data_IF_350338516311
#
_entry.id   IF_350338516311
#
_cell.length_a   1.000
_cell.length_b   1.000
_cell.length_c   1.000
_cell.angle_alpha   90.00
_cell.angle_beta   90.00
_cell.angle_gamma   90.00
#
_symmetry.space_group_name_H-M   'P 1'
#
loop_
_entity.id
_entity.type
_entity.pdbx_description
1 polymer ?
#
# COMPACT_ATOMS: atom_id res chain seq x y z
N UNK A 1 -27.02 -10.34 59.27
CA UNK A 1 -26.74 -8.48 58.95
C UNK A 1 -26.72 -8.91 57.37
N UNK A 2 -27.89 -8.49 56.78
CA UNK A 2 -27.96 -9.15 54.73
C UNK A 2 -26.94 -7.81 53.98
N UNK A 3 -25.94 -8.07 53.22
CA UNK A 3 -25.23 -6.99 52.79
C UNK A 3 -26.48 -6.76 51.47
N UNK A 4 -26.97 -5.71 51.48
CA UNK A 4 -27.95 -5.29 50.11
C UNK A 4 -26.92 -4.60 49.14
N UNK A 5 -26.60 -5.80 48.03
CA UNK A 5 -26.25 -4.76 46.62
C UNK A 5 -27.20 -3.56 46.31
N UNK A 6 -26.77 -2.52 45.74
CA UNK A 6 -27.45 -1.58 45.48
C UNK A 6 -26.92 -1.64 43.85
N UNK A 7 -27.64 -1.78 42.69
CA UNK A 7 -27.38 -1.47 41.39
C UNK A 7 -27.97 -0.43 40.75
N UNK A 8 -27.40 0.78 40.79
CA UNK A 8 -27.18 1.42 39.94
C UNK A 8 -27.43 1.25 38.32
N UNK A 9 -28.07 1.97 37.90
CA UNK A 9 -27.83 1.34 36.09
C UNK A 9 -26.63 2.88 35.98
N UNK A 10 -25.46 2.81 35.71
CA UNK A 10 -24.74 3.48 34.76
C UNK A 10 -25.56 4.23 33.58
N UNK A 11 -26.12 5.03 33.03
CA UNK A 11 -26.48 5.83 31.94
C UNK A 11 -25.14 6.64 31.76
N UNK A 12 -24.82 5.80 30.24
CA UNK A 12 -23.59 5.88 29.28
C UNK A 12 -24.08 6.61 28.08
N UNK A 13 -24.02 8.25 28.59
CA UNK A 13 -24.83 9.20 27.38
C UNK A 13 -23.37 9.12 26.43
N UNK A 14 -24.08 8.79 25.07
CA UNK A 14 -22.71 8.87 24.35
C UNK A 14 -23.12 9.76 23.47
N UNK A 15 -22.49 10.88 24.11
CA UNK A 15 -21.81 11.92 22.49
C UNK A 15 -21.54 11.78 21.52
N UNK A 16 -22.04 11.43 20.55
CA UNK A 16 -22.04 11.50 19.11
C UNK A 16 -20.97 12.89 18.96
N UNK A 17 -19.94 13.03 18.67
CA UNK A 17 -19.26 14.27 18.47
C UNK A 17 -19.49 13.82 16.84
N UNK A 18 -20.19 14.80 16.20
CA UNK A 18 -19.76 14.91 14.57
C UNK A 18 -18.86 15.72 14.49
N UNK A 19 -17.76 15.08 14.32
CA UNK A 19 -16.50 16.07 13.46
C UNK A 19 -16.36 16.28 12.26
N UNK A 20 -17.36 17.26 11.80
CA UNK A 20 -17.40 18.19 10.33
C UNK A 20 -15.98 18.21 10.43
N UNK A 21 -14.98 17.70 9.67
CA UNK A 21 -13.84 18.04 9.44
C UNK A 21 -14.23 19.58 7.75
N UNK A 22 -14.23 20.57 8.49
CA UNK A 22 -14.56 21.80 7.56
C UNK A 22 -13.03 22.03 7.29
N UNK A 23 -12.79 21.52 5.89
CA UNK A 23 -11.30 22.10 5.18
C UNK A 23 -11.58 23.30 5.31
N UNK A 24 -10.30 24.08 5.83
CA UNK A 24 -10.37 25.81 6.05
C UNK A 24 -10.20 25.98 4.62
N UNK A 25 -10.79 26.75 4.23
CA UNK A 25 -10.27 27.73 2.81
C UNK A 25 -8.95 28.17 2.83
N UNK A 26 -8.37 27.57 2.23
CA UNK A 26 -7.12 27.75 1.46
C UNK A 26 -6.73 29.29 1.75
N UNK A 27 -6.06 29.93 2.80
CA UNK A 27 -5.53 31.09 2.93
C UNK A 27 -4.85 31.94 1.98
N UNK A 28 -5.71 32.63 1.23
CA UNK A 28 -5.19 33.12 0.03
C UNK A 28 -3.84 33.89 -0.15
N UNK A 29 -3.41 34.23 1.18
CA UNK A 29 -2.24 35.00 1.60
C UNK A 29 -1.17 34.48 1.85
N UNK A 30 -1.62 33.27 1.84
CA UNK A 30 -0.01 32.15 1.87
C UNK A 30 1.02 32.42 0.48
N UNK A 31 2.28 32.53 1.37
CA UNK A 31 3.20 32.41 0.18
C UNK A 31 3.52 31.24 -0.68
N UNK A 32 3.32 31.73 -2.35
CA UNK A 32 3.27 30.08 -2.90
C UNK A 32 4.61 29.52 -2.72
N UNK A 33 5.15 28.43 -2.09
CA UNK A 33 6.05 27.24 -1.90
C UNK A 33 7.36 26.84 -3.74
N UNK A 34 5.74 26.51 -4.19
CA UNK A 34 6.27 25.99 -5.18
C UNK A 34 5.21 26.39 -6.64
N UNK A 35 6.28 26.55 -7.84
CA UNK A 35 5.58 26.41 -9.08
C UNK A 35 5.90 25.45 -9.95
N UNK A 36 4.83 25.09 -10.78
CA UNK A 36 5.46 23.74 -11.73
C UNK A 36 5.30 24.43 -12.99
N UNK A 37 5.31 24.15 -14.20
CA UNK A 37 4.83 24.69 -15.51
C UNK A 37 5.69 23.88 -16.16
N UNK A 38 4.38 23.54 -16.77
CA UNK A 38 4.21 22.28 -18.38
C UNK A 38 2.93 22.16 -18.47
N UNK A 39 2.75 21.06 -19.18
CA UNK A 39 1.35 20.88 -19.47
C UNK A 39 0.55 20.13 -17.98
N UNK A 40 -0.32 20.91 -17.76
CA UNK A 40 -1.05 20.70 -16.74
C UNK A 40 -2.71 19.93 -16.78
N UNK A 41 -3.08 18.68 -16.94
CA UNK A 41 -4.51 18.14 -17.13
C UNK A 41 -5.24 18.65 -16.06
N UNK A 42 -6.37 19.12 -15.55
CA UNK A 42 -6.83 19.26 -14.56
C UNK A 42 -8.23 18.38 -14.42
N UNK A 43 -8.64 17.71 -15.25
CA UNK A 43 -9.72 16.99 -14.94
C UNK A 43 -10.99 17.64 -15.22
N UNK A 44 -11.16 19.15 -15.23
CA UNK A 44 -12.28 19.99 -15.49
C UNK A 44 -12.55 19.90 -17.11
N UNK A 45 -13.74 19.69 -17.17
CA UNK A 45 -13.77 19.45 -18.67
C UNK A 45 -14.27 20.85 -19.65
N UNK A 46 -14.76 22.13 -18.58
CA UNK A 46 -14.43 23.49 -19.32
C UNK A 46 -13.08 23.86 -19.23
N UNK A 47 -12.28 23.23 -18.87
CA UNK A 47 -10.82 24.07 -18.84
C UNK A 47 -10.05 22.34 -18.70
N UNK A 48 -9.79 21.92 -19.64
CA UNK A 48 -8.95 20.30 -19.49
C UNK A 48 -7.65 20.33 -19.24
N UNK A 49 -6.76 21.61 -19.90
CA UNK A 49 -5.44 21.85 -20.11
C UNK A 49 -5.15 23.59 -19.41
N UNK A 50 -4.01 23.33 -18.75
CA UNK A 50 -3.84 24.41 -18.17
C UNK A 50 -1.85 24.76 -18.31
N UNK A 51 -0.90 25.50 -18.35
CA UNK A 51 0.48 25.85 -18.60
C UNK A 51 1.36 25.38 -17.11
N UNK A 52 0.54 25.96 -16.11
CA UNK A 52 1.49 25.31 -14.51
C UNK A 52 0.47 25.47 -13.55
N UNK A 53 0.51 24.90 -12.23
CA UNK A 53 0.36 24.57 -10.76
C UNK A 53 1.17 25.70 -10.44
N UNK A 54 0.82 26.62 -9.17
CA UNK A 54 0.97 27.13 -7.88
C UNK A 54 0.45 26.14 -6.38
N UNK A 55 1.49 26.26 -5.75
CA UNK A 55 1.05 25.45 -4.35
C UNK A 55 1.83 26.19 -3.27
N UNK A 56 1.06 26.53 -2.12
CA UNK A 56 1.34 26.62 -1.04
C UNK A 56 0.65 25.68 -0.09
N UNK A 57 1.98 25.59 0.75
CA UNK A 57 1.87 24.10 1.93
C UNK A 57 1.28 23.37 1.01
N UNK A 58 -0.02 22.56 1.52
CA UNK A 58 -0.61 21.36 1.16
C UNK A 58 -1.92 21.46 0.17
N UNK A 59 -2.11 22.81 -0.24
CA UNK A 59 -2.94 23.10 -1.07
C UNK A 59 -2.61 23.87 -2.52
N UNK A 60 -2.95 23.26 -3.71
CA UNK A 60 -2.95 23.90 -4.78
C UNK A 60 -3.57 25.77 -4.66
N UNK A 61 -2.97 26.79 -4.77
CA UNK A 61 -3.29 28.10 -4.97
C UNK A 61 -4.25 28.44 -6.25
N UNK A 62 -3.43 28.03 -7.24
CA UNK A 62 -3.63 28.46 -8.70
C UNK A 62 -3.31 27.40 -9.64
N UNK A 63 -4.22 27.39 -10.53
CA UNK A 63 -3.95 26.38 -11.70
C UNK A 63 -4.36 27.44 -12.60
N UNK A 64 -3.46 27.70 -13.97
CA UNK A 64 -3.58 28.49 -15.17
C UNK A 64 -2.70 28.61 -16.15
N UNK A 65 -2.45 29.64 -16.73
CA UNK A 65 -1.50 30.63 -17.59
C UNK A 65 -0.05 30.27 -17.15
N UNK A 66 0.78 30.48 -17.72
CA UNK A 66 2.20 30.72 -17.38
C UNK A 66 2.48 31.97 -16.52
N UNK A 67 1.68 32.82 -17.41
CA UNK A 67 1.65 34.19 -17.34
C UNK A 67 1.22 34.81 -15.95
N UNK A 68 -0.20 34.20 -15.60
CA UNK A 68 -0.97 34.52 -14.56
C UNK A 68 -0.30 33.64 -13.07
N UNK A 69 0.16 32.61 -13.66
CA UNK A 69 1.18 32.01 -12.17
C UNK A 69 2.55 32.45 -12.37
N UNK A 70 3.53 32.94 -12.87
CA UNK A 70 4.26 33.51 -12.65
C UNK A 70 4.46 34.59 -11.49
N UNK A 71 3.25 35.58 -12.00
CA UNK A 71 2.94 36.80 -11.26
C UNK A 71 2.80 36.13 -9.22
N UNK A 72 2.48 35.42 -9.08
CA UNK A 72 2.43 34.24 -7.81
C UNK A 72 3.70 34.12 -7.04
N UNK A 73 4.83 33.94 -8.05
CA UNK A 73 5.71 33.22 -6.89
C UNK A 73 6.59 34.64 -7.16
N UNK A 74 7.17 34.49 -5.51
CA UNK A 74 7.85 35.04 -4.72
C UNK A 74 9.36 34.35 -4.41
N UNK A 75 10.24 35.49 -3.81
CA UNK A 75 11.66 35.47 -3.87
C UNK A 75 11.90 33.91 -3.13
N UNK A 76 11.15 32.91 -2.59
CA UNK A 76 11.43 31.85 -1.88
C UNK A 76 10.82 30.96 -2.72
N UNK A 77 9.55 31.01 -3.69
CA UNK A 77 9.31 30.33 -4.63
C UNK A 77 10.33 28.47 -4.98
N UNK A 78 9.82 27.74 -4.83
CA UNK A 78 11.00 27.06 -6.06
C UNK A 78 9.83 26.73 -7.35
N UNK A 79 10.84 26.84 -8.39
CA UNK A 79 10.22 26.96 -9.86
C UNK A 79 10.90 25.80 -10.58
N UNK A 80 9.75 24.57 -10.99
CA UNK A 80 10.18 23.70 -12.04
C UNK A 80 9.91 23.84 -13.19
N UNK A 81 10.11 23.38 -14.26
CA UNK A 81 9.87 22.91 -15.71
C UNK A 81 10.19 21.53 -15.60
N UNK A 82 8.87 21.20 -16.23
CA UNK A 82 8.10 19.84 -16.28
C UNK A 82 8.56 19.16 -17.82
N UNK A 83 9.35 20.18 -18.95
CA UNK A 83 9.24 19.91 -20.38
C UNK A 83 8.07 19.85 -21.10
N UNK A 84 8.32 18.70 -21.60
CA UNK A 84 7.26 17.73 -22.37
C UNK A 84 6.37 16.71 -21.59
N UNK A 85 6.88 16.77 -20.38
CA UNK A 85 5.78 16.22 -19.46
C UNK A 85 4.56 16.04 -19.06
N UNK A 86 3.42 15.37 -18.27
CA UNK A 86 2.27 16.00 -17.89
C UNK A 86 2.58 16.46 -16.19
N UNK A 87 1.92 17.25 -16.05
CA UNK A 87 1.21 17.39 -14.56
C UNK A 87 -0.38 16.64 -14.02
N UNK A 88 -0.74 16.13 -13.07
CA UNK A 88 -1.80 15.24 -13.37
C UNK A 88 -1.90 14.74 -11.92
N UNK A 89 -3.67 14.89 -11.46
CA UNK A 89 -3.90 14.23 -9.92
C UNK A 89 -2.67 13.68 -9.98
N UNK A 90 -2.76 13.57 -8.37
CA UNK A 90 -2.30 12.17 -7.96
C UNK A 90 -3.65 10.77 -8.26
N UNK A 91 -2.56 9.86 -8.50
CA UNK A 91 -3.75 8.74 -8.50
C UNK A 91 -4.31 8.44 -6.78
N UNK A 92 -5.84 8.50 -6.63
CA UNK A 92 -6.49 7.79 -5.70
C UNK A 92 -7.01 6.66 -6.06
N UNK A 93 -6.93 5.70 -4.90
CA UNK A 93 -7.26 4.49 -5.12
C UNK A 93 -8.53 4.49 -3.61
N UNK A 94 -9.76 4.31 -4.16
CA UNK A 94 -11.02 4.09 -3.54
C UNK A 94 -11.36 3.28 -2.49
N UNK A 95 -10.43 1.86 -2.87
CA UNK A 95 -10.63 0.96 -1.99
C UNK A 95 -9.30 0.11 -2.28
N UNK A 96 -8.29 -0.46 -0.94
CA UNK A 96 -7.27 -1.06 -1.08
C UNK A 96 -7.20 -1.56 -0.18
N UNK A 97 -6.31 -3.04 0.05
CA UNK A 97 -6.48 -3.45 1.43
C UNK A 97 -4.71 -3.39 1.58
N UNK A 98 -4.67 -2.29 2.28
CA UNK A 98 -3.19 -1.85 2.41
C UNK A 98 -2.08 -2.86 3.19
N UNK A 99 -2.79 -3.15 4.30
CA UNK A 99 -1.80 -4.05 5.44
C UNK A 99 -1.32 -5.74 4.49
N UNK A 100 -2.99 -6.34 4.05
CA UNK A 100 -1.97 -7.03 2.72
C UNK A 100 -1.66 -6.98 1.93
N UNK A 101 -1.67 -5.65 1.41
CA UNK A 101 -0.33 -5.59 0.09
C UNK A 101 1.05 -5.13 0.76
N UNK A 102 0.71 -4.77 2.35
CA UNK A 102 2.34 -4.53 2.79
C UNK A 102 2.85 -5.59 2.93
N UNK A 103 1.48 -6.16 3.62
CA UNK A 103 2.39 -7.76 3.91
C UNK A 103 3.22 -8.43 2.58
N UNK A 104 1.94 -8.68 1.42
CA UNK A 104 2.61 -9.27 0.48
C UNK A 104 3.86 -8.71 0.01
N UNK A 105 4.18 -7.58 -0.16
CA UNK A 105 5.48 -6.83 -0.62
C UNK A 105 6.55 -6.83 -0.05
N UNK A 106 6.34 -7.36 1.40
CA UNK A 106 7.19 -7.71 2.80
C UNK A 106 7.48 -9.25 2.92
N UNK A 107 6.71 -10.11 2.02
CA UNK A 107 7.04 -11.31 1.53
C UNK A 107 8.06 -12.07 0.63
N UNK A 108 8.36 -13.31 0.99
CA UNK A 108 9.21 -14.10 0.16
C UNK A 108 8.38 -13.52 -1.40
N UNK A 109 9.42 -13.58 -2.30
CA UNK A 109 8.61 -13.58 -3.59
C UNK A 109 8.57 -14.53 -4.75
N UNK A 110 8.08 -15.17 -4.72
CA UNK A 110 7.79 -16.58 -5.58
C UNK A 110 7.50 -16.47 -6.82
N UNK A 111 6.67 -15.32 -7.13
CA UNK A 111 5.68 -15.42 -8.66
C UNK A 111 6.38 -15.37 -9.78
N UNK A 112 7.80 -14.64 -9.63
CA UNK A 112 8.60 -14.89 -11.05
C UNK A 112 9.33 -16.43 -10.85
N UNK A 113 9.45 -16.86 -10.05
CA UNK A 113 10.60 -17.77 -10.18
C UNK A 113 10.06 -19.03 -11.36
N UNK A 114 11.28 -19.11 -12.10
CA UNK A 114 11.05 -20.10 -13.31
C UNK A 114 11.22 -21.47 -13.31
N UNK A 115 11.68 -21.86 -12.06
CA UNK A 115 11.77 -23.61 -11.85
C UNK A 115 11.35 -23.60 -10.58
N UNK A 116 11.00 -25.14 -10.73
CA UNK A 116 11.24 -25.64 -9.07
C UNK A 116 12.15 -25.44 -7.96
N UNK A 117 13.70 -25.35 -8.41
CA UNK A 117 14.70 -25.31 -8.00
C UNK A 117 14.74 -23.78 -7.16
N UNK A 118 14.31 -22.93 -8.32
CA UNK A 118 14.71 -21.47 -7.82
C UNK A 118 13.39 -20.98 -6.99
N UNK A 119 11.70 -21.60 -6.92
CA UNK A 119 10.81 -21.61 -5.86
C UNK A 119 11.80 -21.79 -4.48
N UNK A 120 12.34 -23.54 -4.53
CA UNK A 120 12.57 -24.14 -3.51
C UNK A 120 13.90 -22.83 -2.44
N UNK A 121 14.68 -22.35 -3.78
CA UNK A 121 15.88 -21.76 -3.62
C UNK A 121 15.69 -20.17 -2.85
N UNK A 122 14.44 -19.91 -3.30
CA UNK A 122 13.95 -18.21 -2.77
C UNK A 122 13.23 -18.68 -1.17
N UNK A 123 12.51 -19.59 -1.43
CA UNK A 123 12.19 -19.81 0.09
C UNK A 123 13.37 -20.34 1.10
N UNK A 124 14.45 -21.08 0.94
CA UNK A 124 14.87 -21.29 1.39
C UNK A 124 16.37 -19.95 2.25
N UNK A 125 16.21 -19.33 1.12
CA UNK A 125 17.32 -17.66 1.26
C UNK A 125 15.44 -16.97 2.46
N UNK A 126 14.60 -16.93 1.93
CA UNK A 126 13.91 -16.25 3.00
C UNK A 126 13.93 -17.01 4.56
N UNK A 127 13.97 -17.60 4.73
CA UNK A 127 13.62 -18.61 5.74
C UNK A 127 15.14 -18.38 6.86
N UNK A 128 16.40 -18.26 6.14
CA UNK A 128 17.30 -17.92 6.88
C UNK A 128 16.97 -16.18 7.65
N UNK A 129 16.29 -15.50 6.89
CA UNK A 129 16.36 -14.68 7.82
C UNK A 129 15.38 -14.17 8.64
N UNK A 130 15.31 -14.96 8.79
CA UNK A 130 13.98 -15.10 9.97
C UNK A 130 14.61 -15.86 11.22
N UNK A 131 13.69 -15.28 12.56
CA UNK A 131 13.51 -16.10 13.88
C UNK A 131 12.89 -17.34 13.63
N UNK A 132 13.74 -18.51 14.42
CA UNK A 132 12.64 -19.68 14.28
C UNK A 132 11.30 -19.58 14.84
N UNK A 133 10.49 -20.76 14.12
CA UNK A 133 8.58 -20.18 14.75
C UNK A 133 8.21 -19.03 13.58
N UNK A 134 8.88 -18.19 13.05
CA UNK A 134 8.13 -17.13 12.48
C UNK A 134 7.76 -17.47 10.99
N UNK A 135 6.68 -17.60 10.39
CA UNK A 135 5.45 -17.63 9.40
C UNK A 135 6.23 -17.05 8.49
N UNK A 136 5.84 -18.06 7.47
CA UNK A 136 6.45 -17.61 6.17
C UNK A 136 5.10 -17.93 5.26
N UNK A 137 4.48 -16.24 4.80
CA UNK A 137 3.09 -16.59 4.42
C UNK A 137 3.37 -15.48 3.56
N UNK A 138 2.22 -16.23 1.62
CA UNK A 138 2.58 -14.91 0.87
C UNK A 138 2.67 -15.81 -0.20
N UNK A 139 3.56 -15.57 -1.17
CA UNK A 139 4.42 -16.11 -2.14
C UNK A 139 4.10 -15.42 -3.44
N UNK A 140 2.71 -15.53 -3.37
CA UNK A 140 1.96 -15.78 -4.95
C UNK A 140 2.23 -16.45 -5.52
N UNK A 141 3.12 -17.79 -5.43
CA UNK A 141 3.69 -18.40 -6.41
C UNK A 141 2.46 -18.92 -8.41
N UNK A 142 2.96 -18.89 -8.92
CA UNK A 142 2.72 -19.53 -10.40
C UNK A 142 4.19 -20.50 -10.82
N UNK A 143 2.44 -21.71 -10.83
CA UNK A 143 3.83 -23.07 -11.58
C UNK A 143 3.41 -23.16 -13.40
N UNK A 144 2.48 -22.16 -13.91
CA UNK A 144 2.55 -22.05 -15.46
C UNK A 144 4.06 -21.44 -15.98
N UNK A 145 4.62 -21.13 -14.83
CA UNK A 145 5.71 -20.65 -15.28
C UNK A 145 7.35 -21.91 -15.68
N UNK A 146 6.85 -23.13 -14.58
CA UNK A 146 7.14 -24.37 -15.25
C UNK A 146 7.13 -25.19 -15.80
N UNK A 147 7.16 -25.03 -17.07
CA UNK A 147 6.55 -25.93 -17.71
C UNK A 147 7.04 -27.58 -17.93
N UNK A 148 6.12 -28.25 -18.08
CA UNK A 148 6.37 -29.59 -17.78
C UNK A 148 6.57 -30.39 -16.38
N UNK A 149 6.80 -29.29 -15.29
CA UNK A 149 6.93 -29.35 -14.17
C UNK A 149 5.73 -30.00 -13.03
N UNK A 150 6.11 -30.54 -12.22
CA UNK A 150 4.65 -31.05 -11.57
C UNK A 150 4.04 -29.49 -10.56
N UNK A 151 3.44 -29.51 -9.97
CA UNK A 151 2.73 -28.72 -8.80
C UNK A 151 3.74 -29.14 -7.77
N UNK A 152 4.07 -27.76 -6.86
CA UNK A 152 5.02 -27.67 -5.91
C UNK A 152 3.96 -28.04 -4.58
N UNK A 153 5.03 -28.80 -4.14
CA UNK A 153 4.24 -30.44 -2.69
C UNK A 153 5.68 -30.09 -1.61
N UNK A 154 4.82 -30.30 -0.32
CA UNK A 154 5.76 -30.16 1.05
C UNK A 154 7.20 -30.75 1.39
N UNK A 155 6.99 -32.02 0.30
CA UNK A 155 8.61 -32.76 0.11
C UNK A 155 9.49 -31.75 -0.36
N UNK A 156 9.35 -30.78 -1.04
CA UNK A 156 10.41 -29.73 -2.07
C UNK A 156 10.73 -28.75 -0.51
N UNK A 157 9.94 -28.45 0.61
CA UNK A 157 10.44 -27.32 1.24
C UNK A 157 10.55 -27.42 2.66
N UNK A 158 10.03 -28.80 2.99
CA UNK A 158 10.17 -29.51 4.78
C UNK A 158 11.84 -28.97 5.02
N UNK A 159 13.00 -29.66 3.80
CA UNK A 159 13.86 -29.65 4.53
C UNK A 159 14.62 -28.07 4.47
N UNK A 160 14.07 -27.34 3.80
CA UNK A 160 14.39 -26.22 3.74
C UNK A 160 14.04 -24.66 4.61
N UNK A 161 12.78 -25.51 5.31
CA UNK A 161 12.25 -24.30 6.41
C UNK A 161 11.94 -25.76 7.09
N UNK A 162 12.92 -26.03 8.28
CA UNK A 162 12.20 -27.23 9.44
C UNK A 162 11.92 -26.33 10.56
N UNK A 163 12.62 -25.16 10.87
CA UNK A 163 11.88 -24.48 11.78
C UNK A 163 11.27 -23.45 11.94
N UNK A 164 10.37 -23.12 10.22
CA UNK A 164 9.50 -21.96 10.41
C UNK A 164 8.32 -22.75 9.26
N UNK A 165 7.13 -22.55 9.85
CA UNK A 165 5.88 -23.02 9.23
C UNK A 165 5.79 -22.28 8.08
N UNK A 166 5.25 -22.79 6.90
CA UNK A 166 5.32 -22.38 5.43
C UNK A 166 3.79 -22.37 5.43
N UNK A 167 3.48 -21.43 4.92
CA UNK A 167 2.00 -21.23 4.02
C UNK A 167 1.89 -20.15 2.81
N UNK A 168 2.06 -21.20 1.84
CA UNK A 168 2.09 -19.79 0.47
C UNK A 168 0.54 -19.90 -0.01
N UNK A 169 0.56 -19.20 -0.87
CA UNK A 169 -1.21 -19.22 -1.79
C UNK A 169 -0.31 -19.04 -3.22
N UNK A 170 -0.70 -19.72 -4.31
CA UNK A 170 -0.92 -19.52 -5.59
C UNK A 170 -1.80 -17.85 -5.93
N UNK A 171 -0.98 -17.44 -6.93
CA UNK A 171 -1.26 -16.12 -7.37
C UNK A 171 -2.65 -15.90 -7.76
N UNK A 172 -3.37 -16.69 -8.13
CA UNK A 172 -4.98 -16.70 -8.00
C UNK A 172 -5.71 -16.97 -7.17
N UNK A 173 -5.24 -17.34 -5.77
CA UNK A 173 -5.83 -17.75 -4.63
C UNK A 173 -6.20 -19.23 -4.26
N UNK A 174 -6.55 -19.74 -5.38
CA UNK A 174 -7.17 -21.17 -4.99
C UNK A 174 -6.36 -22.28 -5.19
N UNK A 175 -4.99 -22.08 -5.17
CA UNK A 175 -4.22 -23.18 -3.99
C UNK A 175 -3.37 -22.66 -3.15
N UNK A 176 -2.98 -24.08 -2.28
CA UNK A 176 -2.20 -23.06 -1.15
C UNK A 176 -0.76 -24.53 -0.95
N UNK A 177 0.63 -24.16 -0.60
CA UNK A 177 1.19 -25.05 -0.30
C UNK A 177 1.73 -24.68 1.02
N UNK A 178 1.25 -26.15 1.98
CA UNK A 178 1.85 -26.06 3.55
C UNK A 178 3.27 -27.34 3.46
N UNK A 179 3.87 -26.83 4.36
CA UNK A 179 4.89 -27.39 4.93
C UNK A 179 4.54 -28.17 6.13
N UNK A 180 4.92 -29.04 6.50
CA UNK A 180 5.18 -30.37 7.73
C UNK A 180 4.89 -29.49 9.06
N UNK A 181 5.51 -28.36 9.14
CA UNK A 181 5.87 -27.49 10.27
C UNK A 181 3.96 -26.78 10.57
N UNK A 182 3.93 -26.16 9.42
CA UNK A 182 2.65 -25.65 9.16
C UNK A 182 1.34 -26.40 9.18
N UNK A 183 1.27 -27.56 8.89
CA UNK A 183 0.64 -28.89 8.79
C UNK A 183 0.12 -29.49 10.06
N UNK A 184 1.37 -29.24 11.48
CA UNK A 184 1.42 -29.81 12.14
C UNK A 184 0.59 -28.97 13.33
N UNK A 185 1.03 -27.53 12.89
CA UNK A 185 0.22 -26.72 13.68
C UNK A 185 -1.32 -26.09 13.23
N UNK A 186 -1.83 -26.82 12.15
CA UNK A 186 -3.28 -26.71 12.13
C UNK A 186 -4.14 -28.07 12.42
N UNK A 187 -3.44 -28.82 12.61
CA UNK A 187 -3.72 -30.36 13.05
C UNK A 187 -4.81 -30.88 12.12
N UNK A 188 -4.36 -30.86 10.65
CA UNK A 188 -4.60 -31.77 9.58
C UNK A 188 -3.84 -32.33 8.95
#
# INVERSE_FOLDING_TARGET
>A
MPLRLVRAPLQLAALAGVFACRAAPADSSAPVDLVVYGRVWTGDSARPWAQAVAVAGDAIRAVGDSAEIARLAGPSTRVLSNGTAMVVPGFMDAHTHFLSGGFQLASVELRDATSPEEFVSRLKAYAKELRPGEWITGGNWDHERWPGAPLPQRGWIDSVTPNNPVFVSRLDGHMGLANSAALKLARV
#
